data_IF_447660524755
#
_entry.id   IF_447660524755
#
_cell.length_a   1.000
_cell.length_b   1.000
_cell.length_c   1.000
_cell.angle_alpha   90.00
_cell.angle_beta   90.00
_cell.angle_gamma   90.00
#
_symmetry.space_group_name_H-M   'P 1'
#
loop_
_entity.id
_entity.type
_entity.pdbx_description
1 polymer ?
#
# COMPACT_ATOMS: atom_id res chain seq x y z
N UNK A 1 -8.24 3.05 13.78
CA UNK A 1 -9.47 2.55 12.97
C UNK A 1 -9.33 0.66 13.03
N UNK A 2 -10.22 -0.06 13.15
CA UNK A 2 -10.36 -1.33 13.12
C UNK A 2 -9.62 -1.99 11.47
N UNK A 3 -10.06 -1.48 11.30
CA UNK A 3 -9.59 -1.14 9.46
C UNK A 3 -8.27 -1.09 8.64
N UNK A 4 -7.72 -1.78 8.11
CA UNK A 4 -6.57 -1.35 7.86
C UNK A 4 -6.61 -1.04 6.05
N UNK A 5 -6.93 -2.05 5.51
CA UNK A 5 -7.27 -1.94 3.87
C UNK A 5 -8.29 -2.37 3.68
N UNK A 6 -9.10 -2.67 2.63
CA UNK A 6 -9.80 -3.49 1.98
C UNK A 6 -9.33 -3.48 0.88
N UNK A 7 -9.02 -4.74 0.07
CA UNK A 7 -8.62 -5.02 -1.25
C UNK A 7 -9.27 -5.42 -2.12
N UNK A 8 -9.82 -5.40 -3.59
CA UNK A 8 -10.14 -6.30 -4.10
C UNK A 8 -9.39 -6.36 -5.37
N UNK A 9 -9.33 -7.75 -5.90
CA UNK A 9 -8.47 -8.30 -6.85
C UNK A 9 -9.13 -9.03 -7.92
N UNK A 10 -8.72 -9.22 -8.87
CA UNK A 10 -9.48 -9.59 -10.51
C UNK A 10 -8.54 -10.96 -10.19
N UNK A 11 -8.91 -11.73 -11.51
CA UNK A 11 -8.23 -12.97 -12.06
C UNK A 11 -6.64 -12.52 -12.47
N UNK A 12 -6.49 -11.26 -13.00
CA UNK A 12 -5.16 -10.88 -13.57
C UNK A 12 -3.94 -10.68 -12.74
N UNK A 13 -4.45 -10.70 -10.81
CA UNK A 13 -3.40 -10.57 -10.09
C UNK A 13 -2.97 -11.99 -9.80
N UNK A 14 -3.35 -13.34 -10.54
CA UNK A 14 -2.93 -14.78 -10.70
C UNK A 14 -2.41 -15.14 -9.04
N UNK A 15 -2.20 -14.47 -8.63
CA UNK A 15 -1.99 -15.22 -6.93
C UNK A 15 -2.40 -14.01 -5.97
N UNK A 16 -3.58 -15.21 -5.40
CA UNK A 16 -3.98 -13.48 -4.72
C UNK A 16 -3.37 -13.54 -3.33
N UNK A 17 -1.60 -13.15 -3.35
CA UNK A 17 -0.99 -12.54 -2.08
C UNK A 17 -0.21 -11.22 -2.36
N UNK A 18 -0.36 -10.51 -1.32
CA UNK A 18 -0.13 -8.94 -1.04
C UNK A 18 1.04 -8.62 0.30
N UNK A 19 1.83 -8.10 -0.37
CA UNK A 19 2.09 -7.72 1.10
C UNK A 19 2.53 -6.12 1.43
N UNK A 20 2.20 -5.43 2.58
CA UNK A 20 2.28 -4.15 3.06
C UNK A 20 2.61 -4.31 4.14
N UNK A 21 2.60 -2.59 5.03
CA UNK A 21 3.23 -2.10 6.02
C UNK A 21 2.12 -1.43 6.97
N UNK A 22 2.03 -2.11 8.09
CA UNK A 22 0.83 -1.37 9.12
C UNK A 22 1.12 -0.79 10.40
N UNK A 23 0.75 0.26 10.44
CA UNK A 23 0.63 0.52 11.95
C UNK A 23 0.08 0.40 13.06
N UNK A 24 0.39 -0.73 14.25
CA UNK A 24 0.00 -1.10 15.21
C UNK A 24 0.13 -0.22 16.33
N UNK A 25 -0.98 0.10 17.42
CA UNK A 25 -0.59 1.19 18.25
C UNK A 25 -0.70 0.27 19.48
N UNK A 26 -1.06 -0.94 19.63
CA UNK A 26 -1.38 -1.31 21.15
C UNK A 26 -1.23 -3.66 21.06
N UNK A 27 -0.85 -4.50 21.65
CA UNK A 27 -1.37 -5.51 21.69
C UNK A 27 -2.39 -5.68 20.92
N UNK A 28 -2.58 -6.84 20.03
CA UNK A 28 -3.80 -6.61 19.38
C UNK A 28 -3.16 -7.70 17.90
N UNK A 29 -4.72 -8.40 17.96
CA UNK A 29 -4.84 -9.69 16.37
C UNK A 29 -4.81 -8.67 15.35
N UNK A 30 -4.16 -8.81 14.27
CA UNK A 30 -4.01 -8.58 12.90
C UNK A 30 -4.39 -9.63 12.11
N UNK A 31 -6.21 -9.69 11.33
CA UNK A 31 -6.76 -10.42 10.92
C UNK A 31 -6.95 -10.07 9.65
N UNK A 32 -6.55 -10.79 8.40
CA UNK A 32 -7.25 -11.13 7.14
C UNK A 32 -8.17 -11.44 6.93
N UNK A 33 -9.18 -10.87 6.62
CA UNK A 33 -10.59 -11.54 5.73
C UNK A 33 -10.59 -12.17 4.48
N UNK A 34 -10.98 -12.74 3.98
CA UNK A 34 -11.59 -12.76 2.20
C UNK A 34 -12.42 -13.25 2.17
N UNK A 35 -13.27 -13.03 1.24
CA UNK A 35 -14.58 -12.81 0.59
C UNK A 35 -14.18 -13.51 -0.67
N UNK A 36 -15.16 -14.56 -0.72
CA UNK A 36 -14.94 -15.52 -2.51
C UNK A 36 -16.00 -15.08 -3.17
N UNK A 37 -15.60 -14.99 -4.33
CA UNK A 37 -16.20 -14.53 -5.60
C UNK A 37 -17.87 -15.43 -5.25
N UNK A 38 -18.44 -16.42 -4.68
CA UNK A 38 -19.28 -17.33 -4.23
C UNK A 38 -19.90 -17.29 -2.97
N UNK A 39 -19.50 -15.76 -2.27
CA UNK A 39 -19.99 -15.62 -0.78
C UNK A 39 -19.39 -15.98 0.46
N UNK A 40 -18.15 -17.13 0.00
CA UNK A 40 -17.95 -17.72 0.87
C UNK A 40 -17.12 -16.81 1.81
N UNK A 41 -16.48 -17.07 3.13
CA UNK A 41 -15.56 -16.26 4.02
C UNK A 41 -14.77 -16.90 4.90
N UNK A 42 -13.51 -16.28 4.53
CA UNK A 42 -12.17 -16.93 5.19
C UNK A 42 -11.88 -16.13 6.34
N UNK A 43 -10.91 -16.44 7.13
CA UNK A 43 -10.06 -15.66 8.48
C UNK A 43 -8.90 -15.95 8.96
N UNK A 44 -8.04 -15.48 8.64
CA UNK A 44 -6.77 -15.89 9.95
C UNK A 44 -6.60 -14.51 10.48
N UNK A 45 -5.67 -14.93 11.43
CA UNK A 45 -5.35 -14.20 12.78
C UNK A 45 -4.18 -14.33 13.14
N UNK A 46 -3.40 -13.42 13.53
CA UNK A 46 -1.97 -13.28 14.11
C UNK A 46 -1.96 -12.06 15.64
N UNK A 47 -1.37 -12.87 16.50
CA UNK A 47 -1.41 -11.90 17.37
C UNK A 47 0.06 -11.14 17.50
N UNK A 48 -0.15 -9.28 17.40
CA UNK A 48 0.89 -8.77 17.90
C UNK A 48 1.39 -8.49 19.06
N UNK A 49 2.34 -8.18 18.96
CA UNK A 49 2.63 -7.46 20.26
C UNK A 49 3.73 -6.31 19.82
N UNK A 50 2.91 -4.95 20.23
CA UNK A 50 3.54 -3.86 19.72
C UNK A 50 2.84 -2.50 20.33
N UNK A 51 3.35 -1.34 20.65
CA UNK A 51 2.67 -0.17 21.28
C UNK A 51 3.53 1.14 20.48
N UNK A 52 2.35 2.08 20.55
CA UNK A 52 2.90 3.31 19.90
C UNK A 52 2.48 3.51 18.63
N UNK A 53 2.51 2.59 17.70
CA UNK A 53 2.32 2.83 16.22
C UNK A 53 1.56 4.19 15.26
N UNK A 54 0.62 4.11 16.25
CA UNK A 54 -0.44 5.14 15.59
C UNK A 54 -0.12 6.97 15.67
N UNK A 55 0.29 6.69 17.02
CA UNK A 55 0.24 7.66 17.65
C UNK A 55 1.74 8.08 18.09
N UNK A 56 2.65 7.30 17.37
CA UNK A 56 3.92 7.76 17.34
C UNK A 56 4.31 9.05 16.77
N UNK A 57 5.58 10.22 17.96
CA UNK A 57 5.19 11.18 16.58
C UNK A 57 6.10 11.47 15.11
N UNK A 58 5.95 12.00 14.65
CA UNK A 58 6.55 12.11 12.65
C UNK A 58 7.81 12.35 13.43
N UNK A 59 9.01 12.00 13.33
CA UNK A 59 10.19 12.50 13.58
C UNK A 59 10.68 13.46 12.05
N UNK A 60 10.12 13.31 10.95
CA UNK A 60 10.58 13.89 9.64
C UNK A 60 10.16 14.62 9.65
N UNK A 61 11.00 15.94 8.84
CA UNK A 61 11.02 17.43 8.10
C UNK A 61 9.86 17.41 7.69
N UNK A 62 8.67 18.20 8.16
CA UNK A 62 7.17 18.61 7.37
C UNK A 62 7.27 18.84 5.90
N UNK A 63 8.30 19.48 5.91
CA UNK A 63 8.72 19.94 4.56
C UNK A 63 9.71 19.40 3.41
N UNK A 64 10.43 18.67 4.37
CA UNK A 64 10.94 17.13 3.26
C UNK A 64 10.29 16.42 2.58
N UNK A 65 9.28 16.16 4.01
CA UNK A 65 8.28 15.00 3.82
C UNK A 65 7.20 15.72 2.25
N UNK A 66 6.83 17.11 2.55
CA UNK A 66 5.83 17.39 1.43
C UNK A 66 6.70 17.99 0.13
N UNK A 67 7.89 18.18 0.30
CA UNK A 67 8.80 18.35 -1.11
C UNK A 67 8.46 16.77 -1.94
N UNK A 68 8.66 15.70 -1.30
CA UNK A 68 8.54 14.60 -1.97
C UNK A 68 6.97 13.59 -2.20
N UNK A 69 5.97 14.74 -1.96
CA UNK A 69 4.57 13.95 -1.67
C UNK A 69 4.17 14.02 -3.21
N UNK A 70 3.37 12.49 -2.74
CA UNK A 70 2.82 11.94 -4.75
C UNK A 70 3.73 11.38 -5.31
N UNK A 71 5.36 11.37 -5.17
CA UNK A 71 5.97 10.77 -5.47
C UNK A 71 5.95 9.09 -5.63
N UNK A 72 6.01 8.32 -6.79
CA UNK A 72 5.47 7.05 -7.36
C UNK A 72 6.72 6.21 -7.62
N UNK A 73 6.84 5.11 -7.06
CA UNK A 73 7.70 4.06 -7.64
C UNK A 73 7.17 3.01 -8.09
N UNK A 74 8.16 1.86 -9.09
CA UNK A 74 7.38 0.99 -9.34
C UNK A 74 8.60 0.08 -9.23
N UNK A 75 9.01 -0.79 -8.46
CA UNK A 75 10.12 -2.19 -8.80
C UNK A 75 9.61 -3.43 -8.98
N UNK A 76 10.13 -4.16 -10.32
CA UNK A 76 9.63 -5.14 -10.73
C UNK A 76 10.82 -6.07 -9.83
N UNK A 77 10.47 -7.07 -9.56
CA UNK A 77 11.10 -8.55 -9.42
C UNK A 77 11.43 -9.89 -10.34
N UNK A 78 12.25 -10.27 -10.52
CA UNK A 78 12.57 -11.60 -11.16
C UNK A 78 11.54 -13.14 -10.15
N UNK A 79 10.86 -13.33 -11.30
CA UNK A 79 10.05 -14.55 -10.12
C UNK A 79 10.97 -15.99 -10.75
N UNK A 80 11.38 -16.70 -10.31
CA UNK A 80 12.09 -18.01 -10.25
C UNK A 80 10.89 -18.92 -10.97
N UNK A 81 9.56 -18.24 -10.82
CA UNK A 81 8.17 -19.00 -11.36
C UNK A 81 8.33 -19.04 -13.02
N UNK A 82 8.38 -19.81 -13.65
CA UNK A 82 8.03 -19.80 -15.44
C UNK A 82 6.28 -19.80 -15.31
N UNK A 83 6.03 -19.18 -16.21
CA UNK A 83 4.33 -18.56 -16.77
C UNK A 83 4.09 -17.76 -16.24
N UNK A 84 4.26 -16.62 -16.95
CA UNK A 84 3.96 -14.55 -16.85
C UNK A 84 3.59 -14.68 -15.85
N UNK A 85 3.55 -14.74 -14.73
CA UNK A 85 3.44 -14.24 -13.67
C UNK A 85 4.70 -13.45 -12.92
N UNK A 86 4.35 -11.81 -12.84
CA UNK A 86 5.49 -10.94 -12.13
C UNK A 86 4.92 -10.79 -10.87
N UNK A 87 6.10 -9.91 -10.49
CA UNK A 87 5.74 -9.88 -9.46
C UNK A 87 6.63 -8.15 -9.14
N UNK A 88 5.48 -7.02 -8.38
CA UNK A 88 5.82 -6.04 -8.35
C UNK A 88 5.28 -5.10 -6.95
N UNK A 89 6.26 -4.11 -6.80
CA UNK A 89 6.21 -3.58 -5.06
C UNK A 89 5.87 -1.94 -5.98
N UNK A 90 4.66 -1.61 -5.56
CA UNK A 90 4.31 -0.16 -5.77
C UNK A 90 4.32 0.91 -4.45
N UNK A 91 5.41 1.94 -4.68
CA UNK A 91 5.71 2.42 -3.42
C UNK A 91 4.64 4.43 -3.93
N UNK A 92 4.35 5.28 -3.10
CA UNK A 92 3.97 6.31 -3.11
C UNK A 92 4.87 6.79 -1.67
N UNK A 93 5.28 8.21 -2.04
CA UNK A 93 5.89 9.19 -1.19
C UNK A 93 4.55 9.91 -0.39
N UNK A 94 3.91 9.51 1.07
CA UNK A 94 3.14 10.13 1.74
C UNK A 94 3.15 9.79 2.89
N UNK A 95 3.10 11.10 3.64
CA UNK A 95 3.07 10.76 5.34
C UNK A 95 2.00 10.27 5.75
N UNK A 96 1.10 9.77 5.45
CA UNK A 96 0.23 9.09 5.86
C UNK A 96 -0.16 9.56 7.13
N UNK A 97 -0.58 10.77 7.56
CA UNK A 97 -0.77 11.11 9.09
C UNK A 97 -1.98 10.32 9.34
N UNK A 98 -2.20 9.87 10.73
CA UNK A 98 -3.47 8.88 11.38
C UNK A 98 -4.51 10.17 12.36
N UNK A 99 -4.24 11.08 11.89
CA UNK A 99 -4.76 12.25 13.08
C UNK A 99 -4.67 12.05 14.46
N UNK A 100 -3.91 11.40 14.90
CA UNK A 100 -3.42 10.60 16.42
C UNK A 100 -2.29 10.96 16.68
N UNK A 101 -1.68 11.65 15.73
CA UNK A 101 -0.29 12.34 15.77
C UNK A 101 -0.10 13.66 16.61
N UNK A 102 1.13 13.52 17.29
CA UNK A 102 1.36 15.10 17.82
C UNK A 102 2.89 15.29 17.30
N UNK A 103 2.74 16.83 17.12
CA UNK A 103 3.95 17.06 16.32
C UNK A 103 4.53 17.66 18.03
N UNK A 104 6.11 17.38 17.85
CA UNK A 104 7.04 17.02 19.03
C UNK A 104 7.54 18.48 19.60
N UNK A 105 7.75 19.74 18.75
CA UNK A 105 7.90 20.88 19.31
C UNK A 105 7.07 21.36 19.09
N UNK A 106 5.80 21.37 18.99
CA UNK A 106 4.43 22.36 18.80
C UNK A 106 3.62 21.77 19.76
N UNK A 107 3.69 20.67 20.55
CA UNK A 107 2.52 19.49 20.70
C UNK A 107 1.02 20.30 20.09
N UNK A 108 0.89 20.60 18.78
CA UNK A 108 -0.26 20.86 18.05
C UNK A 108 -0.44 19.12 17.37
N UNK A 109 -1.59 18.99 17.52
CA UNK A 109 -2.17 17.72 16.42
C UNK A 109 -1.60 17.65 15.53
N UNK A 110 -1.29 16.86 14.68
CA UNK A 110 -1.61 16.82 13.45
C UNK A 110 -2.66 16.03 12.36
N UNK A 111 -3.49 17.34 11.61
CA UNK A 111 -4.74 16.60 11.07
C UNK A 111 -4.56 15.24 10.16
N UNK A 112 -5.64 14.57 9.70
CA UNK A 112 -5.23 13.15 9.53
C UNK A 112 -5.00 13.05 7.61
N UNK A 113 -4.06 12.79 7.16
CA UNK A 113 -4.03 12.86 5.82
C UNK A 113 -3.11 11.84 5.22
N UNK A 114 -4.13 10.89 4.50
CA UNK A 114 -3.60 9.30 4.10
C UNK A 114 -4.16 9.21 2.87
N UNK A 115 -3.55 8.42 2.21
CA UNK A 115 -3.90 7.46 0.97
C UNK A 115 -5.51 6.97 1.38
N UNK A 116 -6.79 7.09 0.50
CA UNK A 116 -7.87 6.65 0.62
C UNK A 116 -8.15 5.80 -0.50
N UNK A 117 -7.20 5.70 -1.37
CA UNK A 117 -7.42 5.06 -2.86
C UNK A 117 -6.36 4.59 -3.58
N UNK A 118 -5.83 3.24 -3.67
CA UNK A 118 -5.23 3.13 -5.18
C UNK A 118 -5.44 2.29 -6.59
N UNK A 119 -5.37 2.54 -7.03
CA UNK A 119 -6.25 1.51 -8.68
C UNK A 119 -4.72 1.00 -9.07
N UNK A 120 -4.35 -0.38 -9.55
CA UNK A 120 -3.44 -0.95 -10.36
C UNK A 120 -3.77 -1.69 -11.42
N UNK A 121 -3.50 -1.35 -12.36
CA UNK A 121 -4.23 -1.04 -14.06
C UNK A 121 -3.31 -1.67 -14.92
N UNK A 122 -3.28 -2.85 -15.96
CA UNK A 122 -2.33 -3.14 -17.10
C UNK A 122 -3.35 -3.23 -18.45
N UNK A 123 -2.89 -2.67 -19.42
CA UNK A 123 -4.06 -2.25 -20.85
C UNK A 123 -5.25 -1.84 -20.45
N UNK A 124 -5.74 -1.42 -19.55
CA UNK A 124 -6.64 -1.25 -18.79
C UNK A 124 -7.87 -1.64 -18.15
N UNK A 125 -6.75 -3.19 -17.68
CA UNK A 125 -7.94 -4.02 -16.85
C UNK A 125 -6.97 -3.62 -15.65
N UNK A 126 -8.11 -4.51 -14.48
CA UNK A 126 -7.89 -4.16 -13.16
C UNK A 126 -7.20 -5.28 -12.48
N UNK A 127 -6.25 -4.68 -12.15
CA UNK A 127 -5.15 -6.00 -11.46
C UNK A 127 -5.86 -5.95 -9.82
N UNK A 128 -6.08 -4.73 -9.54
CA UNK A 128 -6.32 -4.87 -7.53
C UNK A 128 -6.91 -3.11 -7.64
N UNK A 129 -7.56 -3.14 -6.99
CA UNK A 129 -7.84 -1.87 -5.85
C UNK A 129 -7.66 -2.16 -4.63
N UNK A 130 -7.09 -0.42 -3.84
CA UNK A 130 -6.96 -0.77 -2.34
C UNK A 130 -7.87 0.05 -1.68
N UNK A 131 -8.12 0.26 -0.62
CA UNK A 131 -8.84 1.31 0.11
C UNK A 131 -8.73 1.05 1.29
N UNK A 132 -7.00 1.87 1.70
CA UNK A 132 -6.84 2.35 2.80
C UNK A 132 -7.45 3.14 3.80
N UNK A 133 -7.15 2.98 4.95
CA UNK A 133 -7.62 3.98 6.08
C UNK A 133 -6.07 4.40 6.75
N UNK A 134 -6.12 5.07 7.89
CA UNK A 134 -5.28 5.90 8.55
C UNK A 134 -4.16 4.70 8.66
N UNK A 135 -4.40 3.94 8.86
CA UNK A 135 -3.23 2.65 9.75
C UNK A 135 -2.39 1.67 9.02
N UNK A 136 -2.64 2.49 7.54
CA UNK A 136 -1.07 2.28 6.75
C UNK A 136 -0.53 2.84 7.13
N UNK A 137 0.86 2.26 7.07
CA UNK A 137 2.27 2.89 7.35
C UNK A 137 2.62 4.46 6.52
N UNK A 138 3.55 5.27 6.74
CA UNK A 138 4.20 6.54 6.13
C UNK A 138 4.88 5.78 4.79
N UNK A 139 4.37 6.53 3.78
CA UNK A 139 5.36 5.59 2.47
C UNK A 139 4.76 4.40 1.94
N UNK A 140 3.33 4.86 1.91
CA UNK A 140 2.52 3.33 1.37
C UNK A 140 3.20 2.07 0.09
N UNK A 141 3.23 1.01 0.72
CA UNK A 141 3.91 0.15 0.04
C UNK A 141 3.34 -1.29 -0.11
N UNK A 142 2.66 -1.53 -1.56
CA UNK A 142 2.06 -2.48 -1.84
C UNK A 142 2.50 -3.75 -2.79
N UNK A 143 3.17 -4.69 -2.11
CA UNK A 143 3.82 -5.72 -3.22
C UNK A 143 2.86 -6.79 -3.27
N UNK A 144 2.80 -7.24 -4.59
CA UNK A 144 2.03 -7.80 -5.49
C UNK A 144 2.28 -8.73 -6.55
N UNK A 145 1.69 -9.93 -6.84
CA UNK A 145 1.88 -10.31 -8.49
C UNK A 145 0.58 -10.29 -9.39
N UNK A 146 1.21 -10.27 -10.62
CA UNK A 146 0.15 -10.29 -11.65
C UNK A 146 0.64 -11.15 -13.11
N UNK A 147 -0.50 -11.22 -13.79
CA UNK A 147 -0.33 -11.82 -14.99
C UNK A 147 0.18 -10.78 -15.50
N UNK A 148 1.54 -10.96 -16.68
CA UNK A 148 2.42 -9.59 -17.17
C UNK A 148 2.11 -9.83 -18.43
N UNK A 149 1.45 -8.52 -19.23
CA UNK A 149 1.20 -8.37 -20.87
C UNK A 149 2.42 -8.04 -21.47
N UNK A 150 3.66 -7.70 -20.58
CA UNK A 150 4.42 -6.73 -21.10
C UNK A 150 4.52 -5.27 -21.30
N UNK A 151 3.14 -4.88 -21.19
CA UNK A 151 3.00 -3.09 -21.18
C UNK A 151 2.90 -2.60 -19.47
N UNK A 152 3.04 -1.36 -19.92
CA UNK A 152 3.51 -0.66 -18.76
C UNK A 152 2.24 -0.88 -17.56
N UNK A 153 2.52 -0.87 -16.42
CA UNK A 153 1.96 -0.78 -15.55
C UNK A 153 1.18 0.95 -15.06
N UNK A 154 -0.24 1.08 -14.68
CA UNK A 154 -0.91 2.36 -14.74
C UNK A 154 -1.41 2.37 -13.23
N UNK A 155 -0.97 3.31 -12.26
CA UNK A 155 -1.53 3.82 -11.29
C UNK A 155 -1.94 4.98 -10.74
N UNK A 156 -3.14 4.15 -10.69
CA UNK A 156 -3.72 6.04 -10.03
C UNK A 156 -4.07 5.65 -8.55
N UNK A 157 -3.31 6.96 -7.72
CA UNK A 157 -4.27 7.42 -6.25
C UNK A 157 -4.55 8.24 -5.96
N UNK A 158 -5.40 8.12 -4.88
CA UNK A 158 -6.20 9.67 -4.19
C UNK A 158 -6.07 9.51 -2.23
N UNK A 159 -5.96 10.71 -2.22
CA UNK A 159 -5.73 10.80 -1.00
C UNK A 159 -6.98 11.58 -0.19
N UNK A 160 -6.85 11.47 1.50
CA UNK A 160 -7.84 11.95 2.15
C UNK A 160 -8.50 13.79 2.10
N UNK A 161 -7.43 14.23 1.10
CA UNK A 161 -7.13 15.94 1.04
C UNK A 161 -8.12 16.11 -0.79
N UNK A 162 -8.33 15.03 -0.92
CA UNK A 162 -8.65 14.66 -2.68
C UNK A 162 -7.61 15.08 -3.73
N UNK A 163 -6.42 15.26 -3.26
CA UNK A 163 -5.41 14.77 -4.45
C UNK A 163 -5.28 13.87 -4.69
N UNK A 164 -5.33 14.08 -6.22
CA UNK A 164 -4.83 12.83 -7.55
C UNK A 164 -3.36 13.24 -7.98
N UNK A 165 -2.91 11.53 -8.16
CA UNK A 165 -1.40 10.68 -8.11
C UNK A 165 -1.76 9.94 -9.70
N UNK A 166 -1.35 10.01 -10.58
CA UNK A 166 -1.28 9.26 -11.41
C UNK A 166 0.65 8.52 -12.48
N UNK A 167 0.46 7.55 -12.37
CA UNK A 167 1.90 7.43 -13.12
C UNK A 167 1.78 5.55 -13.76
N UNK A 168 2.46 6.09 -14.64
CA UNK A 168 2.94 5.10 -15.79
C UNK A 168 4.23 4.19 -15.53
N UNK A 169 4.47 2.76 -15.56
CA UNK A 169 5.54 2.07 -15.06
C UNK A 169 6.16 0.86 -15.81
N UNK A 170 6.93 1.69 -17.07
CA UNK A 170 7.17 0.50 -18.34
C UNK A 170 8.04 -0.61 -17.34
N UNK A 171 7.94 -1.99 -18.02
CA UNK A 171 8.66 -3.39 -17.10
C UNK A 171 9.95 -3.68 -17.12
N UNK A 172 10.97 -2.25 -17.98
CA UNK A 172 12.01 -2.06 -18.12
C UNK A 172 13.19 -2.33 -17.11
N UNK A 173 13.15 -1.87 -15.85
CA UNK A 173 13.42 -2.13 -14.50
C UNK A 173 13.27 -3.28 -13.67
N UNK A 174 13.75 -4.57 -14.05
CA UNK A 174 14.05 -5.79 -13.02
C UNK A 174 14.88 -5.15 -12.18
N UNK A 175 15.00 -5.47 -11.07
CA UNK A 175 15.90 -5.27 -10.24
C UNK A 175 16.56 -6.40 -9.48
N UNK A 176 17.56 -7.28 -10.70
CA UNK A 176 18.00 -8.15 -10.02
C UNK A 176 19.24 -7.78 -8.85
N UNK A 177 18.28 -8.82 -7.59
CA UNK A 177 19.24 -8.97 -6.52
C UNK A 177 20.52 -10.27 -7.44
N UNK A 178 21.56 -9.80 -6.73
CA UNK A 178 22.95 -10.71 -7.00
C UNK A 178 22.76 -10.53 -5.20
N UNK A 179 22.64 -11.98 -4.99
CA UNK A 179 23.07 -12.92 -3.48
C UNK A 179 24.95 -12.32 -3.69
#
# INVERSE_FOLDING_TARGET
SPLVSKFNFTPKIGNASLTTRVRIDKYTYVRAVVEMNNGEKYMNSNFVKAAGGCSAPSLADKDAVMARLGKMKMKFFETGISNSLSKAQFLISHPNYSGLQFNQLTRAEIPAHFVNYIKIEQDNELILEAYPDISLSEDPAITFHFHDSGSPLKVTVEDSEGKNYAGDFPLSSVVSKKF
#
